data_IF_963959137218
#
_entry.id   IF_963959137218
#
_cell.length_a   1.000
_cell.length_b   1.000
_cell.length_c   1.000
_cell.angle_alpha   90.00
_cell.angle_beta   90.00
_cell.angle_gamma   90.00
#
_symmetry.space_group_name_H-M   'P 1'
#
loop_
_entity.id
_entity.type
_entity.pdbx_description
1 polymer ?
#
# COMPACT_ATOMS: atom_id res chain seq x y z
N UNK A 1 -7.66 13.59 25.92
CA UNK A 1 -7.56 12.26 26.78
C UNK A 1 -7.48 11.04 26.49
N UNK A 2 -6.87 10.13 26.77
CA UNK A 2 -6.30 9.25 26.34
C UNK A 2 -6.65 8.15 27.34
N UNK A 3 -7.05 6.45 26.86
CA UNK A 3 -7.40 5.57 27.99
C UNK A 3 -6.28 5.01 27.36
N UNK A 4 -5.53 4.49 29.07
CA UNK A 4 -4.60 3.61 29.20
C UNK A 4 -4.73 2.32 29.83
N UNK A 5 -4.30 1.15 29.78
CA UNK A 5 -4.36 0.33 29.91
C UNK A 5 -2.88 -0.01 30.96
N UNK A 6 -2.93 -0.41 31.94
CA UNK A 6 -1.80 -0.62 33.13
C UNK A 6 -2.07 -1.83 34.12
N UNK A 7 -1.59 -2.71 34.39
CA UNK A 7 -1.93 -3.79 35.07
C UNK A 7 -3.32 -4.56 35.14
N UNK A 8 -4.40 -4.01 33.98
CA UNK A 8 -5.81 -5.08 33.60
C UNK A 8 -6.33 -3.20 34.46
N UNK A 9 -5.99 -2.45 35.11
CA UNK A 9 -6.67 -1.10 35.01
C UNK A 9 -6.51 -0.28 33.80
N UNK A 10 -7.97 0.52 33.47
CA UNK A 10 -7.89 1.46 32.91
C UNK A 10 -7.78 3.07 33.34
N UNK A 11 -6.61 3.61 33.16
CA UNK A 11 -6.45 4.89 33.64
C UNK A 11 -6.67 6.27 32.78
N UNK A 12 -7.45 7.24 33.09
CA UNK A 12 -8.03 8.42 32.16
C UNK A 12 -6.77 9.21 32.01
N UNK A 13 -5.82 10.04 31.31
CA UNK A 13 -4.86 10.68 31.33
C UNK A 13 -4.95 11.87 29.72
N UNK A 14 -4.79 12.97 30.40
CA UNK A 14 -4.99 14.33 29.62
C UNK A 14 -3.61 14.30 28.27
N UNK A 15 -2.23 13.14 28.54
CA UNK A 15 -1.03 12.86 27.80
C UNK A 15 -0.82 12.00 27.23
N UNK A 16 -0.38 11.07 26.20
CA UNK A 16 -0.14 10.46 25.33
C UNK A 16 0.96 9.29 25.97
N UNK A 17 0.80 8.55 26.62
CA UNK A 17 1.87 7.72 27.59
C UNK A 17 2.20 6.31 26.62
N UNK A 18 3.25 6.16 26.34
CA UNK A 18 3.74 4.90 26.09
C UNK A 18 4.79 4.06 27.11
N UNK A 19 4.16 3.07 27.55
CA UNK A 19 4.68 3.23 29.13
C UNK A 19 4.49 3.82 30.16
N UNK A 20 5.63 4.33 30.62
CA UNK A 20 5.94 5.36 31.86
C UNK A 20 6.32 7.08 31.54
N UNK A 21 6.95 6.79 30.01
CA UNK A 21 6.96 7.78 29.40
C UNK A 21 6.45 9.24 28.40
N UNK A 22 6.20 10.04 29.03
CA UNK A 22 5.16 11.06 27.75
C UNK A 22 6.19 11.28 26.22
N UNK A 23 5.24 10.98 25.69
CA UNK A 23 5.74 10.32 23.97
C UNK A 23 4.91 11.87 23.20
N UNK A 24 5.75 12.11 22.55
CA UNK A 24 4.89 13.25 21.29
C UNK A 24 4.08 12.42 20.22
N UNK A 25 2.88 13.02 19.72
CA UNK A 25 2.11 12.70 19.33
C UNK A 25 2.85 12.40 17.95
N UNK A 26 2.36 11.08 17.23
CA UNK A 26 3.01 10.04 15.96
C UNK A 26 3.11 11.49 15.15
N UNK A 27 3.90 11.32 14.17
CA UNK A 27 4.05 12.43 13.28
C UNK A 27 3.36 11.63 11.84
N UNK A 28 3.38 10.35 11.82
CA UNK A 28 3.27 9.58 10.66
C UNK A 28 2.98 8.30 10.70
N UNK A 29 1.61 7.29 10.22
CA UNK A 29 1.75 5.79 10.49
C UNK A 29 2.74 4.85 10.51
N UNK A 30 3.85 4.90 9.22
CA UNK A 30 5.06 4.27 9.68
C UNK A 30 6.17 4.68 10.20
N UNK A 31 6.16 5.73 11.26
CA UNK A 31 6.61 6.06 12.37
C UNK A 31 6.88 4.92 13.35
N UNK A 32 8.05 4.76 14.10
CA UNK A 32 8.47 3.87 15.15
C UNK A 32 9.04 4.49 15.81
N UNK A 33 8.85 3.98 17.21
CA UNK A 33 9.63 4.92 18.61
C UNK A 33 10.80 4.35 19.15
N UNK A 34 11.85 4.96 18.90
CA UNK A 34 13.09 3.67 19.06
C UNK A 34 13.89 5.31 19.68
N UNK A 35 14.64 4.68 20.57
CA UNK A 35 15.71 5.63 21.75
C UNK A 35 15.41 6.86 21.89
N UNK A 36 14.17 6.75 22.41
CA UNK A 36 13.33 8.69 22.56
C UNK A 36 12.59 9.39 21.24
N UNK A 37 13.60 8.80 19.81
CA UNK A 37 13.08 9.46 18.83
C UNK A 37 11.54 8.62 18.02
N UNK A 38 10.86 9.47 17.09
CA UNK A 38 10.34 8.76 16.17
C UNK A 38 10.70 8.54 14.82
N UNK A 39 11.31 7.56 14.43
CA UNK A 39 11.98 7.19 13.59
C UNK A 39 10.98 7.20 12.16
N UNK A 40 11.40 7.24 11.38
CA UNK A 40 10.00 6.88 10.27
C UNK A 40 10.92 5.44 9.47
N UNK A 41 10.04 4.59 9.80
CA UNK A 41 10.81 3.49 8.65
C UNK A 41 10.46 3.53 7.72
N UNK A 42 11.14 3.45 6.90
CA UNK A 42 11.03 4.20 5.41
C UNK A 42 11.11 2.72 4.33
N UNK A 43 11.41 1.67 5.07
CA UNK A 43 10.77 0.43 4.29
C UNK A 43 9.45 0.30 3.83
N UNK A 44 9.07 0.37 5.26
CA UNK A 44 7.28 -0.13 5.22
C UNK A 44 6.71 1.17 4.55
N UNK A 45 6.98 2.72 4.83
CA UNK A 45 6.75 3.39 3.89
C UNK A 45 6.64 3.74 2.52
N UNK A 46 7.77 2.83 1.87
CA UNK A 46 8.19 2.83 0.25
C UNK A 46 7.33 2.06 0.37
N UNK A 47 7.42 0.66 0.76
CA UNK A 47 6.30 -0.35 0.22
C UNK A 47 4.73 0.01 0.22
N UNK A 48 4.93 0.92 0.92
CA UNK A 48 2.99 1.21 1.38
C UNK A 48 2.75 1.93 -0.60
N UNK A 49 3.78 3.25 -0.75
CA UNK A 49 3.71 3.58 -2.00
C UNK A 49 4.01 2.82 -3.27
N UNK A 50 4.92 1.64 -3.12
CA UNK A 50 4.48 0.94 -4.37
C UNK A 50 3.38 0.14 -4.46
N UNK A 51 2.85 0.29 -3.10
CA UNK A 51 1.50 -0.88 -3.11
C UNK A 51 0.41 -0.11 -3.73
N UNK A 52 0.04 1.10 -3.32
CA UNK A 52 -0.52 2.20 -3.65
C UNK A 52 -0.87 2.44 -5.58
N UNK A 53 0.63 2.57 -5.85
CA UNK A 53 0.94 3.03 -7.12
C UNK A 53 0.18 1.48 -8.18
N UNK A 54 0.99 0.57 -7.62
CA UNK A 54 0.65 -0.93 -8.42
C UNK A 54 -0.69 -1.57 -8.43
N UNK A 55 -1.44 -1.06 -7.15
CA UNK A 55 -3.23 -1.47 -7.34
C UNK A 55 -3.79 0.19 -8.14
N UNK A 56 -3.29 1.27 -8.27
CA UNK A 56 -3.72 2.32 -9.26
C UNK A 56 -3.36 1.60 -10.77
N UNK A 57 -2.44 1.42 -10.53
CA UNK A 57 -1.86 0.69 -12.37
C UNK A 57 -2.52 -0.57 -12.76
N UNK A 58 -2.97 -1.29 -11.90
CA UNK A 58 -4.01 -2.34 -12.73
C UNK A 58 -5.22 -2.16 -12.36
N UNK A 59 -5.90 -1.11 -11.75
CA UNK A 59 -7.35 -0.60 -12.16
C UNK A 59 -7.18 0.20 -13.26
N UNK A 60 -6.50 1.30 -13.76
CA UNK A 60 -6.15 1.97 -14.45
C UNK A 60 -6.26 1.20 -16.27
N UNK A 61 -5.50 -0.16 -15.84
CA UNK A 61 -5.32 -0.89 -17.04
C UNK A 61 -6.50 -1.38 -17.34
N UNK A 62 -7.36 -1.97 -16.34
CA UNK A 62 -8.16 -3.19 -16.22
C UNK A 62 -8.71 -3.02 -17.48
N UNK A 63 -9.75 -1.90 -17.86
CA UNK A 63 -10.93 -1.62 -19.25
C UNK A 63 -9.93 -1.87 -20.38
N UNK A 64 -8.74 -1.45 -20.82
CA UNK A 64 -7.45 -1.32 -22.07
C UNK A 64 -7.10 -3.08 -22.41
N UNK A 65 -7.05 -4.35 -21.30
CA UNK A 65 -7.10 -5.23 -21.27
C UNK A 65 -8.29 -6.12 -21.61
N UNK A 66 -9.67 -5.74 -21.15
CA UNK A 66 -11.09 -6.52 -21.36
C UNK A 66 -11.44 -6.02 -22.80
N UNK A 67 -11.27 -4.52 -23.64
CA UNK A 67 -10.94 -4.10 -24.69
C UNK A 67 -10.35 -4.48 -25.85
N UNK A 68 -9.09 -4.85 -25.79
CA UNK A 68 -7.78 -5.39 -26.25
C UNK A 68 -8.85 -6.84 -26.43
N UNK A 69 -9.30 -7.87 -25.62
CA UNK A 69 -9.73 -9.34 -25.79
C UNK A 69 -11.17 -9.11 -26.75
N UNK A 70 -12.16 -8.36 -26.16
CA UNK A 70 -13.40 -8.28 -26.87
C UNK A 70 -12.85 -7.65 -28.11
N UNK A 71 -12.48 -6.67 -28.56
CA UNK A 71 -11.82 -6.48 -29.97
C UNK A 71 -11.20 -7.41 -30.80
N UNK A 72 -10.43 -8.33 -30.75
CA UNK A 72 -9.71 -9.58 -31.20
C UNK A 72 -10.78 -10.27 -31.12
N UNK A 73 -11.85 -10.76 -30.26
CA UNK A 73 -12.57 -12.11 -30.32
C UNK A 73 -13.91 -11.46 -31.60
N UNK A 74 -13.85 -10.39 -31.64
CA UNK A 74 -15.09 -9.73 -32.62
C UNK A 74 -14.46 -9.28 -33.77
N UNK A 75 -12.95 -9.90 -34.19
CA UNK A 75 -12.13 -9.97 -35.23
C UNK A 75 -12.09 -8.31 -35.71
N UNK A 76 -12.34 -7.08 -35.07
CA UNK A 76 -11.96 -5.62 -35.70
C UNK A 76 -10.72 -5.43 -34.94
N UNK A 77 -10.34 -4.37 -35.76
CA UNK A 77 -9.20 -3.44 -35.13
C UNK A 77 -9.04 -3.05 -33.78
N UNK A 78 -8.01 -3.48 -33.17
CA UNK A 78 -7.93 -3.52 -32.05
C UNK A 78 -6.91 -2.23 -31.10
N UNK A 79 -7.46 -1.66 -30.57
CA UNK A 79 -7.05 -0.17 -29.70
C UNK A 79 -5.01 -0.23 -29.06
N UNK A 80 -5.22 -1.34 -29.16
CA UNK A 80 -3.41 -1.58 -29.09
C UNK A 80 -2.84 -2.65 -29.81
N UNK A 81 -1.82 -2.59 -30.20
CA UNK A 81 -1.15 -3.54 -30.93
C UNK A 81 -1.03 -5.23 -30.27
N UNK A 82 -0.34 -5.84 -30.57
CA UNK A 82 -0.53 -7.01 -29.80
C UNK A 82 0.90 -6.76 -29.07
N UNK A 83 2.00 -6.01 -29.50
CA UNK A 83 3.24 -5.94 -29.45
C UNK A 83 2.55 -4.99 -27.96
N UNK A 84 2.17 -3.94 -27.93
CA UNK A 84 1.50 -2.73 -26.83
C UNK A 84 0.76 -3.41 -25.30
N UNK A 85 -0.30 -4.78 -26.12
CA UNK A 85 -1.30 -5.63 -25.05
C UNK A 85 -0.53 -6.67 -24.18
N UNK A 86 1.07 -7.09 -25.32
CA UNK A 86 1.96 -8.28 -24.73
C UNK A 86 2.64 -7.34 -22.91
N UNK A 87 3.54 -5.97 -23.91
CA UNK A 87 4.01 -5.43 -22.58
C UNK A 87 3.10 -5.00 -21.43
N UNK A 88 1.93 -4.31 -21.61
CA UNK A 88 1.12 -4.29 -20.81
C UNK A 88 0.55 -5.21 -19.54
N UNK A 89 0.36 -6.42 -20.32
CA UNK A 89 0.09 -8.14 -19.78
C UNK A 89 1.17 -8.10 -19.04
N UNK A 90 2.75 -8.02 -19.06
CA UNK A 90 4.00 -7.98 -18.37
C UNK A 90 4.01 -7.30 -17.62
N UNK A 91 3.90 -6.03 -17.58
CA UNK A 91 3.82 -4.68 -16.46
C UNK A 91 2.49 -4.95 -15.54
N UNK A 92 1.48 -5.33 -15.63
CA UNK A 92 0.59 -6.29 -14.97
C UNK A 92 1.06 -7.25 -14.24
N UNK A 93 1.62 -8.06 -14.84
CA UNK A 93 2.14 -8.78 -13.78
C UNK A 93 3.17 -8.89 -12.94
N UNK A 94 3.97 -7.74 -13.20
CA UNK A 94 5.34 -6.94 -12.16
C UNK A 94 4.42 -6.74 -10.85
N UNK A 95 3.32 -5.52 -11.54
CA UNK A 95 2.29 -5.05 -10.26
C UNK A 95 1.64 -5.96 -9.71
N UNK A 96 1.97 -7.10 -9.47
CA UNK A 96 0.73 -8.25 -9.23
C UNK A 96 1.77 -8.91 -8.30
N UNK A 97 2.83 -9.24 -8.98
CA UNK A 97 4.13 -10.14 -7.91
C UNK A 97 4.39 -8.42 -6.83
N UNK A 98 4.59 -7.33 -7.12
CA UNK A 98 4.82 -6.34 -5.80
C UNK A 98 3.28 -6.58 -4.37
N UNK A 99 2.38 -6.32 -5.10
CA UNK A 99 1.26 -6.84 -4.33
C UNK A 99 1.11 -8.54 -3.26
N UNK A 100 1.68 -9.29 -4.20
CA UNK A 100 1.44 -11.29 -3.34
C UNK A 100 2.93 -11.40 -2.26
N UNK A 101 3.66 -10.23 -2.71
CA UNK A 101 5.30 -10.45 -1.95
C UNK A 101 4.85 -10.61 -0.37
N UNK A 102 3.72 -10.60 0.18
CA UNK A 102 3.22 -10.58 1.66
C UNK A 102 2.46 -12.28 1.88
N UNK A 103 2.58 -12.94 0.80
CA UNK A 103 1.49 -13.99 0.75
C UNK A 103 2.41 -14.96 1.80
N UNK A 104 3.60 -15.34 1.67
CA UNK A 104 4.96 -16.23 1.91
C UNK A 104 5.75 -15.71 3.67
#
# INVERSE_FOLDING_TARGET
MYSVLRDGIYTITDTKLFGDLEVPEKPHEYCVFINDEWVLDANAYFNSLDKDEAELFLKNTAEQVSLYREEKDLGIETTLSESEYLELIAKRRERREILNEFIN
#
